data_IF_262409498210
#
_entry.id   IF_262409498210
#
_cell.length_a   1.000
_cell.length_b   1.000
_cell.length_c   1.000
_cell.angle_alpha   90.00
_cell.angle_beta   90.00
_cell.angle_gamma   90.00
#
_symmetry.space_group_name_H-M   'P 1'
#
loop_
_entity.id
_entity.type
_entity.pdbx_description
1 polymer ?
#
# COMPACT_ATOMS: atom_id res chain seq x y z
N UNK A 1 -12.84 -10.60 14.36
CA UNK A 1 -12.45 -10.60 13.33
C UNK A 1 -10.91 -11.20 13.16
N UNK A 2 -10.81 -11.68 11.71
CA UNK A 2 -9.81 -12.24 11.69
C UNK A 2 -8.59 -10.84 11.71
N UNK A 3 -7.01 -11.34 11.44
CA UNK A 3 -6.26 -10.10 11.44
C UNK A 3 -5.87 -9.68 10.27
N UNK A 4 -5.81 -8.08 10.24
CA UNK A 4 -5.71 -7.62 9.04
C UNK A 4 -3.86 -7.89 8.68
N UNK A 5 -3.52 -8.43 7.89
CA UNK A 5 -2.16 -8.16 7.58
C UNK A 5 -1.56 -6.95 6.83
N UNK A 6 -0.32 -6.49 7.47
CA UNK A 6 -0.21 -4.95 7.35
C UNK A 6 1.61 -5.41 6.87
N UNK A 7 1.92 -4.70 5.50
CA UNK A 7 3.08 -5.14 5.05
C UNK A 7 3.89 -3.44 4.62
N UNK A 8 4.75 -3.34 4.80
CA UNK A 8 5.90 -2.11 4.52
C UNK A 8 6.60 -2.60 3.18
N UNK A 9 6.41 -1.83 2.26
CA UNK A 9 7.22 -1.56 0.83
C UNK A 9 8.03 -0.32 0.63
N UNK A 10 9.41 -0.78 0.57
CA UNK A 10 10.51 0.66 0.68
C UNK A 10 10.57 0.52 -1.04
N UNK A 11 10.02 1.74 -1.53
CA UNK A 11 9.70 2.22 -3.24
C UNK A 11 10.96 2.76 -3.15
N UNK A 12 12.06 3.26 -2.25
CA UNK A 12 13.40 3.82 -2.75
C UNK A 12 14.56 2.91 -2.55
N UNK A 13 14.12 1.45 -2.51
CA UNK A 13 15.18 0.31 -2.39
C UNK A 13 14.11 -0.34 -3.01
N UNK A 14 14.04 -1.80 -2.85
CA UNK A 14 13.95 -3.04 -3.54
C UNK A 14 12.75 -3.29 -3.71
N UNK A 15 11.61 -2.17 -3.20
CA UNK A 15 10.11 -2.20 -3.84
C UNK A 15 10.17 -1.35 -5.41
N UNK A 16 10.79 -0.86 -5.21
CA UNK A 16 10.63 0.20 -6.43
C UNK A 16 9.64 -0.06 -8.26
N UNK A 17 10.38 -1.47 -8.06
CA UNK A 17 9.31 -1.95 -9.22
C UNK A 17 7.45 -1.99 -8.65
N UNK A 18 7.61 -3.00 -7.91
CA UNK A 18 6.27 -3.16 -6.93
C UNK A 18 5.45 -1.47 -6.66
N UNK A 19 6.13 -0.28 -6.58
CA UNK A 19 5.72 0.75 -6.12
C UNK A 19 5.35 1.59 -8.03
N UNK A 20 5.70 1.00 -8.48
CA UNK A 20 5.66 1.51 -9.86
C UNK A 20 4.36 0.81 -10.32
N UNK A 21 4.56 -1.00 -10.37
CA UNK A 21 3.34 -1.39 -11.15
C UNK A 21 1.71 -0.77 -10.20
N UNK A 22 1.87 -0.47 -8.95
CA UNK A 22 1.21 -0.05 -7.94
C UNK A 22 0.59 1.43 -8.25
N UNK A 23 1.50 2.02 -8.92
CA UNK A 23 1.49 3.84 -9.49
C UNK A 23 1.60 4.64 -8.23
N UNK A 24 2.06 4.46 -7.01
CA UNK A 24 3.10 5.24 -5.60
C UNK A 24 3.81 6.52 -6.68
N UNK A 25 3.42 7.23 -6.45
CA UNK A 25 3.89 8.43 -6.92
C UNK A 25 4.00 9.23 -5.76
N UNK A 26 3.66 9.22 -4.61
CA UNK A 26 3.88 9.86 -3.09
C UNK A 26 4.09 9.49 -2.07
N UNK A 27 4.84 9.62 -1.14
CA UNK A 27 4.65 8.78 0.28
C UNK A 27 4.14 9.56 1.15
N UNK A 28 3.70 8.66 2.64
CA UNK A 28 3.49 7.82 2.37
C UNK A 28 2.13 7.77 1.72
N UNK A 29 1.93 6.28 0.80
CA UNK A 29 0.57 5.92 -0.03
C UNK A 29 0.28 4.42 0.48
N UNK A 30 -0.92 4.35 1.19
CA UNK A 30 -1.49 3.16 2.06
C UNK A 30 -2.16 2.64 0.65
N UNK A 31 -2.37 1.07 0.28
CA UNK A 31 -3.29 0.34 -0.34
C UNK A 31 -3.80 -0.51 -0.25
N UNK A 32 -4.79 -0.86 -0.45
CA UNK A 32 -5.53 -1.78 0.28
C UNK A 32 -5.89 -2.85 -0.28
N UNK A 33 -5.25 -4.63 -0.41
CA UNK A 33 -5.65 -5.39 -0.52
C UNK A 33 -6.62 -6.39 -0.13
N UNK A 34 -7.48 -7.20 -0.85
CA UNK A 34 -8.78 -7.55 -0.16
C UNK A 34 -8.28 -9.93 -1.02
N UNK A 35 -8.30 -10.67 -0.48
CA UNK A 35 -7.90 -12.13 -1.40
C UNK A 35 -6.78 -11.70 -2.10
N UNK A 36 -5.81 -11.12 -1.98
CA UNK A 36 -4.22 -10.39 -2.82
C UNK A 36 -4.53 -9.90 -3.94
N UNK A 37 -5.69 -8.96 -4.14
CA UNK A 37 -6.32 -8.45 -5.18
C UNK A 37 -6.37 -7.15 -4.86
N UNK A 38 -5.62 -5.94 -5.40
CA UNK A 38 -5.92 -4.72 -5.34
C UNK A 38 -7.05 -4.28 -5.07
N UNK A 39 -7.52 -3.40 -4.38
CA UNK A 39 -8.86 -3.12 -4.48
C UNK A 39 -9.29 -1.66 -4.61
N UNK A 40 -8.27 -0.56 -3.81
CA UNK A 40 -8.67 0.56 -3.71
C UNK A 40 -7.35 1.78 -2.84
N UNK A 41 -6.97 2.89 -3.21
CA UNK A 41 -6.21 3.71 -2.10
C UNK A 41 -6.87 3.52 -1.31
N UNK A 42 -6.19 4.35 0.06
CA UNK A 42 -7.00 4.41 1.30
C UNK A 42 -6.85 6.09 1.63
N UNK A 43 -7.95 6.67 1.03
CA UNK A 43 -7.75 8.38 1.75
C UNK A 43 -8.71 8.73 2.76
N UNK A 44 -8.95 8.10 3.77
CA UNK A 44 -9.03 8.26 4.77
C UNK A 44 -8.69 9.22 5.82
N UNK A 45 -8.77 9.31 6.79
CA UNK A 45 -7.82 10.64 7.62
C UNK A 45 -6.63 9.48 7.73
N UNK A 46 -5.81 10.24 7.96
CA UNK A 46 -3.98 9.43 8.19
C UNK A 46 -3.72 10.16 9.32
N UNK A 47 -4.42 10.40 10.32
CA UNK A 47 -4.67 10.42 12.37
C UNK A 47 -3.42 9.54 12.98
N UNK A 48 -2.73 9.99 13.23
CA UNK A 48 -1.75 9.80 14.56
C UNK A 48 -2.09 8.86 15.80
#
# INVERSE_FOLDING_TARGET
>A
DPPVALAKVDCTEGGKSTCEQFSVTGYPTLKIFRKGEFTQDYNGPRDS
#
